data_IF_812183877621
#
_entry.id   IF_812183877621
#
_cell.length_a   1.000
_cell.length_b   1.000
_cell.length_c   1.000
_cell.angle_alpha   90.00
_cell.angle_beta   90.00
_cell.angle_gamma   90.00
#
_symmetry.space_group_name_H-M   'P 1'
#
loop_
_entity.id
_entity.type
_entity.pdbx_description
1 polymer ?
#
# COMPACT_ATOMS: atom_id res chain seq x y z
N UNK A 1 35.18 -3.15 -54.70
CA UNK A 1 35.75 -1.92 -53.69
C UNK A 1 34.09 -1.78 -53.01
N UNK A 2 33.08 -1.47 -53.90
CA UNK A 2 31.98 -0.49 -53.30
C UNK A 2 30.98 -2.02 -52.35
N UNK A 3 30.93 -3.18 -52.45
CA UNK A 3 30.56 -3.98 -51.74
C UNK A 3 31.22 -4.04 -50.32
N UNK A 4 32.02 -4.03 -50.23
CA UNK A 4 33.10 -3.80 -48.47
C UNK A 4 32.95 -2.56 -48.04
N UNK A 5 32.42 -1.56 -48.64
CA UNK A 5 32.36 -0.12 -48.44
C UNK A 5 30.65 0.22 -47.72
N UNK A 6 30.00 -1.03 -48.07
CA UNK A 6 28.65 -1.35 -47.69
C UNK A 6 28.48 -2.23 -46.69
N UNK A 7 29.44 -3.38 -46.29
CA UNK A 7 29.35 -4.10 -45.48
C UNK A 7 30.12 -3.54 -43.94
N UNK A 8 31.05 -2.25 -44.53
CA UNK A 8 31.52 -1.74 -43.09
C UNK A 8 30.78 -1.02 -42.50
N UNK A 9 30.12 -0.40 -43.33
CA UNK A 9 28.87 0.70 -42.62
C UNK A 9 27.71 -0.17 -41.98
N UNK A 10 27.15 -1.69 -42.31
CA UNK A 10 26.34 -2.32 -42.16
C UNK A 10 26.82 -2.68 -40.78
N UNK A 11 28.02 -2.72 -40.58
CA UNK A 11 28.85 -3.59 -39.23
C UNK A 11 28.79 -2.39 -38.25
N UNK A 12 29.09 -1.54 -38.43
CA UNK A 12 29.22 0.01 -37.63
C UNK A 12 27.64 0.01 -37.13
N UNK A 13 26.91 0.12 -38.36
CA UNK A 13 25.34 0.62 -37.88
C UNK A 13 24.88 -0.45 -36.70
N UNK A 14 24.96 -1.70 -37.43
CA UNK A 14 24.41 -2.58 -36.09
C UNK A 14 25.39 -2.27 -34.65
N UNK A 15 26.71 -2.09 -34.93
CA UNK A 15 27.50 -2.32 -33.77
C UNK A 15 27.36 -0.65 -32.48
N UNK A 16 26.67 0.18 -32.94
CA UNK A 16 26.17 1.39 -32.37
C UNK A 16 24.80 1.46 -31.68
N UNK A 17 24.10 0.07 -32.82
CA UNK A 17 22.62 0.14 -32.79
C UNK A 17 22.81 -0.96 -30.84
N UNK A 18 23.24 -1.96 -30.97
CA UNK A 18 23.99 -2.98 -30.17
C UNK A 18 24.41 -2.32 -28.76
N UNK A 19 25.05 -1.40 -28.95
CA UNK A 19 26.05 -0.33 -27.75
C UNK A 19 25.11 0.38 -27.06
N UNK A 20 24.02 1.07 -28.09
CA UNK A 20 23.28 2.14 -27.52
C UNK A 20 22.26 1.25 -26.59
N UNK A 21 22.00 0.11 -27.40
CA UNK A 21 20.96 -0.85 -26.95
C UNK A 21 21.39 -1.01 -24.80
N UNK A 22 22.39 -1.75 -24.71
CA UNK A 22 23.37 -1.74 -23.50
C UNK A 22 23.43 -0.79 -22.58
N UNK A 23 23.96 0.56 -23.06
CA UNK A 23 23.68 1.73 -22.20
C UNK A 23 22.25 2.55 -21.71
N UNK A 24 21.48 2.46 -23.12
CA UNK A 24 20.00 2.54 -22.15
C UNK A 24 19.39 1.23 -21.37
N UNK A 25 19.86 0.20 -21.73
CA UNK A 25 19.15 -0.66 -20.52
C UNK A 25 20.04 -0.73 -19.22
N UNK A 26 21.13 -0.18 -18.95
CA UNK A 26 22.13 -0.03 -18.22
C UNK A 26 21.78 1.13 -17.40
N UNK A 27 21.43 2.20 -17.97
CA UNK A 27 20.47 3.58 -17.56
C UNK A 27 19.08 3.47 -16.83
N UNK A 28 18.64 2.42 -17.45
CA UNK A 28 17.25 2.51 -17.05
C UNK A 28 17.09 1.38 -15.63
N UNK A 29 17.99 0.41 -15.58
CA UNK A 29 18.19 -0.49 -14.59
C UNK A 29 19.05 0.73 -12.76
N UNK A 30 19.80 0.92 -13.38
CA UNK A 30 20.83 2.03 -12.24
C UNK A 30 19.98 3.30 -11.91
N UNK A 31 18.99 3.55 -12.17
CA UNK A 31 18.16 4.74 -12.28
C UNK A 31 16.72 4.48 -11.64
N UNK A 32 16.18 3.37 -11.91
CA UNK A 32 15.34 2.25 -11.31
C UNK A 32 15.32 1.73 -10.08
N UNK A 33 16.62 1.33 -9.78
CA UNK A 33 16.96 1.01 -8.28
C UNK A 33 17.32 2.27 -7.74
N UNK A 34 17.67 3.65 -7.85
CA UNK A 34 17.76 4.68 -7.20
C UNK A 34 16.12 5.53 -7.41
N UNK A 35 15.33 5.30 -8.11
CA UNK A 35 14.48 5.49 -8.09
C UNK A 35 13.00 4.70 -6.94
N UNK A 36 13.37 3.27 -6.96
CA UNK A 36 12.78 2.88 -5.70
C UNK A 36 12.92 2.75 -4.39
N UNK A 37 13.98 3.06 -4.27
CA UNK A 37 15.23 3.57 -2.84
C UNK A 37 14.67 4.71 -2.53
N UNK A 38 14.05 5.80 -3.44
CA UNK A 38 13.75 6.99 -2.84
C UNK A 38 12.38 7.67 -2.79
N UNK A 39 11.49 6.41 -3.17
CA UNK A 39 10.08 6.04 -3.06
C UNK A 39 10.38 5.52 -2.11
N UNK A 40 10.66 4.56 -1.45
CA UNK A 40 10.67 3.56 -0.31
C UNK A 40 10.62 4.30 0.86
N UNK A 41 11.52 5.23 0.57
CA UNK A 41 12.43 6.05 2.00
C UNK A 41 11.55 6.95 2.03
N UNK A 42 10.51 7.96 1.26
CA UNK A 42 8.94 8.87 1.11
C UNK A 42 7.83 7.97 2.13
N UNK A 43 7.68 7.07 1.10
CA UNK A 43 6.70 6.54 1.73
C UNK A 43 6.82 6.02 3.78
N UNK A 44 8.58 5.21 4.06
CA UNK A 44 8.60 4.86 5.12
C UNK A 44 8.44 6.41 6.14
N UNK A 45 8.65 7.34 5.62
CA UNK A 45 9.12 8.94 6.13
C UNK A 45 7.50 9.19 6.23
N UNK A 46 6.56 8.77 5.69
CA UNK A 46 4.77 8.89 5.92
C UNK A 46 4.25 8.23 6.80
N UNK A 47 4.61 7.21 7.24
CA UNK A 47 4.59 6.08 7.55
C UNK A 47 4.90 6.58 9.27
N UNK A 48 6.29 6.86 9.13
CA UNK A 48 6.69 7.19 10.78
C UNK A 48 6.29 8.49 11.26
N UNK A 49 5.41 9.78 10.19
CA UNK A 49 5.29 10.56 10.62
C UNK A 49 3.42 10.27 11.45
N UNK A 50 2.72 9.21 11.26
CA UNK A 50 1.92 8.91 11.87
C UNK A 50 1.77 7.57 13.43
N UNK A 51 2.96 6.70 12.95
CA UNK A 51 3.21 5.80 13.94
C UNK A 51 4.19 6.43 15.31
N UNK A 52 5.09 7.77 14.70
CA UNK A 52 5.88 8.21 16.13
C UNK A 52 5.22 9.20 17.02
N UNK A 53 4.14 9.82 16.56
CA UNK A 53 3.50 10.64 17.70
C UNK A 53 2.51 9.68 18.36
N UNK A 54 2.01 8.18 17.93
CA UNK A 54 0.42 7.58 18.12
C UNK A 54 1.48 6.84 19.41
N UNK A 55 2.96 6.23 19.34
CA UNK A 55 4.19 5.63 20.02
C UNK A 55 4.06 6.54 21.28
N UNK A 56 4.09 7.45 20.97
CA UNK A 56 4.60 8.40 22.55
C UNK A 56 3.36 9.04 22.68
N UNK A 57 2.14 9.02 22.29
CA UNK A 57 0.66 9.20 23.15
C UNK A 57 0.79 8.15 23.95
N UNK A 58 0.58 6.98 23.57
CA UNK A 58 0.75 4.98 24.03
C UNK A 58 1.31 5.50 25.40
N UNK A 59 2.72 5.82 25.18
CA UNK A 59 4.08 5.69 26.44
C UNK A 59 3.27 6.64 27.23
N UNK A 60 3.25 7.58 26.86
CA UNK A 60 2.69 9.08 28.01
C UNK A 60 1.53 8.48 29.04
N UNK A 61 0.65 7.93 28.08
CA UNK A 61 -0.56 7.27 28.80
C UNK A 61 0.20 5.93 29.69
N UNK A 62 0.52 5.02 29.01
CA UNK A 62 1.10 4.34 30.00
C UNK A 62 2.11 4.74 31.33
N UNK A 63 3.13 5.52 31.56
CA UNK A 63 3.23 5.96 32.36
C UNK A 63 2.33 6.83 33.34
N UNK A 64 1.55 7.67 32.84
CA UNK A 64 0.36 8.33 33.93
C UNK A 64 -0.33 6.99 34.41
N UNK A 65 0.03 6.08 33.77
CA UNK A 65 -1.31 4.72 34.68
C UNK A 65 -0.94 4.11 36.05
N UNK A 66 0.28 4.96 37.03
CA UNK A 66 1.20 5.37 38.06
C UNK A 66 -0.37 5.72 39.06
N UNK A 67 -0.77 6.68 38.58
CA UNK A 67 -1.54 7.85 38.87
C UNK A 67 -3.67 7.19 38.20
N UNK A 68 -3.99 6.09 39.12
CA UNK A 68 -5.13 5.90 38.49
C UNK A 68 -6.43 6.71 39.04
N UNK A 69 -5.89 7.90 38.32
CA UNK A 69 -7.32 8.91 38.53
C UNK A 69 -8.60 7.98 37.87
N UNK A 70 -9.78 8.45 38.69
CA UNK A 70 -11.15 7.78 38.34
C UNK A 70 -11.62 8.11 36.97
N UNK A 71 -10.90 9.39 36.23
CA UNK A 71 -11.14 9.66 34.72
C UNK A 71 -10.52 8.62 33.64
N UNK A 72 -9.93 7.95 34.41
CA UNK A 72 -8.75 7.23 33.28
C UNK A 72 -9.78 5.68 33.04
N UNK A 73 -10.46 4.81 34.06
CA UNK A 73 -11.57 4.26 34.29
C UNK A 73 -12.64 4.75 32.81
N UNK A 74 -13.52 5.45 33.53
CA UNK A 74 -14.59 5.99 32.40
C UNK A 74 -13.67 6.52 30.96
N UNK A 75 -12.41 6.70 30.87
CA UNK A 75 -11.95 6.99 29.50
C UNK A 75 -11.36 5.62 28.69
N UNK A 76 -12.10 4.43 29.63
CA UNK A 76 -11.45 3.04 28.80
C UNK A 76 -12.49 2.82 27.54
N UNK A 77 -13.64 3.03 27.74
CA UNK A 77 -14.98 2.89 26.42
C UNK A 77 -14.12 3.69 25.51
N UNK A 78 -13.83 4.86 25.52
CA UNK A 78 -13.11 5.78 24.72
C UNK A 78 -11.79 5.33 23.83
N UNK A 79 -11.33 4.08 24.41
CA UNK A 79 -10.15 3.60 23.54
C UNK A 79 -10.41 2.99 22.35
N UNK A 80 -10.09 2.61 20.81
CA UNK A 80 -10.05 1.74 19.76
C UNK A 80 -10.19 0.57 20.33
N UNK A 81 -10.88 -0.14 19.60
CA UNK A 81 -9.97 -1.43 19.85
C UNK A 81 -8.51 -1.40 18.72
N UNK A 82 -8.05 -2.60 19.82
CA UNK A 82 -6.65 -2.67 19.00
C UNK A 82 -6.66 -2.73 17.13
N UNK A 83 -7.53 -3.31 16.66
CA UNK A 83 -7.59 -3.97 15.28
C UNK A 83 -8.28 -2.79 14.11
N UNK A 84 -9.17 -1.70 14.95
CA UNK A 84 -9.87 -0.20 14.59
C UNK A 84 -8.46 0.38 14.64
N UNK A 85 -7.35 0.53 15.87
CA UNK A 85 -6.60 1.31 16.28
C UNK A 85 -5.45 1.22 14.77
N UNK A 86 -4.98 -0.40 14.56
CA UNK A 86 -4.10 -1.35 13.09
C UNK A 86 -5.04 -0.59 11.97
N UNK A 87 -5.97 -0.66 12.24
CA UNK A 87 -6.58 -0.16 10.60
C UNK A 87 -6.50 1.32 10.29
N UNK A 88 -6.69 2.03 11.23
CA UNK A 88 -6.88 3.73 11.15
C UNK A 88 -5.46 4.11 10.68
N UNK A 89 -4.26 3.44 11.27
CA UNK A 89 -3.41 3.67 11.60
C UNK A 89 -2.45 3.10 10.02
N UNK A 90 -3.08 2.08 9.94
CA UNK A 90 -2.60 1.56 7.99
C UNK A 90 -3.37 2.54 7.04
N UNK A 91 -4.60 3.07 7.28
CA UNK A 91 -5.14 3.96 6.31
C UNK A 91 -4.55 5.49 5.97
N UNK A 92 -4.48 6.16 7.62
CA UNK A 92 -3.60 7.77 7.76
C UNK A 92 -1.94 7.41 7.27
N UNK A 93 -1.75 6.04 7.37
CA UNK A 93 0.00 6.08 6.96
C UNK A 93 0.14 6.04 5.21
N UNK A 94 -0.67 5.28 4.77
CA UNK A 94 -1.19 5.10 3.55
C UNK A 94 -1.29 6.49 2.84
N UNK A 95 -2.37 7.35 3.10
CA UNK A 95 -2.52 8.76 2.75
C UNK A 95 -1.09 9.66 3.14
N UNK A 96 -0.95 9.35 3.82
CA UNK A 96 0.31 10.64 4.46
C UNK A 96 1.18 10.16 3.70
N UNK A 97 1.75 9.13 3.71
CA UNK A 97 2.89 8.15 2.46
C UNK A 97 2.46 8.76 1.26
N UNK A 98 1.47 9.43 0.28
CA UNK A 98 1.19 9.28 -0.94
C UNK A 98 1.38 10.64 -0.76
N UNK A 99 0.92 11.68 0.17
CA UNK A 99 1.18 13.30 0.41
C UNK A 99 2.42 13.69 -0.04
N UNK A 100 3.68 12.73 1.06
CA UNK A 100 4.78 12.73 1.30
C UNK A 100 5.48 12.49 -0.62
N UNK A 101 5.24 11.79 -0.33
CA UNK A 101 5.50 11.04 -2.32
C UNK A 101 5.31 12.48 -3.30
N UNK A 102 3.84 13.04 -3.51
CA UNK A 102 3.56 14.08 -3.91
C UNK A 102 4.67 15.17 -3.82
N UNK A 103 4.37 15.60 -2.55
CA UNK A 103 5.22 16.85 -2.31
C UNK A 103 7.34 16.68 -3.09
N UNK A 104 7.52 15.52 -2.76
CA UNK A 104 9.05 15.08 -2.80
C UNK A 104 9.15 15.12 -4.48
N UNK A 105 8.09 14.53 -5.16
CA UNK A 105 7.98 14.58 -6.69
C UNK A 105 8.09 15.62 -6.99
N UNK A 106 7.65 16.56 -6.87
CA UNK A 106 6.65 18.43 -7.13
C UNK A 106 8.41 19.04 -6.76
N UNK A 107 8.79 18.41 -5.59
CA UNK A 107 10.13 19.73 -5.36
C UNK A 107 11.26 19.12 -6.60
N UNK A 108 11.55 18.08 -6.63
CA UNK A 108 12.73 16.90 -7.50
C UNK A 108 12.40 18.03 -9.40
N UNK A 109 10.90 18.02 -9.80
CA UNK A 109 10.35 17.56 -11.16
C UNK A 109 10.14 18.87 -10.70
N UNK A 110 10.21 20.26 -11.65
CA UNK A 110 10.00 21.44 -11.39
C UNK A 110 9.39 22.16 -12.13
N UNK A 111 8.15 20.91 -12.16
CA UNK A 111 6.88 20.74 -13.50
C UNK A 111 5.84 20.08 -12.38
N UNK A 112 4.38 20.96 -12.90
CA UNK A 112 3.18 20.48 -12.15
C UNK A 112 2.86 19.33 -13.19
N UNK A 113 3.02 17.97 -12.52
CA UNK A 113 2.04 16.65 -13.00
C UNK A 113 1.10 16.40 -12.59
N UNK A 114 -0.14 16.04 -13.30
CA UNK A 114 -0.95 15.75 -12.64
C UNK A 114 -1.17 14.78 -11.37
N UNK A 115 -1.88 14.72 -10.64
CA UNK A 115 -1.65 13.57 -9.77
C UNK A 115 -1.70 12.02 -10.19
N UNK A 116 -2.97 12.09 -11.14
CA UNK A 116 -2.71 10.61 -11.85
C UNK A 116 -1.64 10.11 -12.46
N UNK A 117 -0.47 10.90 -12.75
CA UNK A 117 0.32 10.72 -13.86
C UNK A 117 1.90 10.19 -12.64
N UNK A 118 1.08 10.56 -11.29
CA UNK A 118 2.19 10.48 -10.37
C UNK A 118 1.58 8.90 -9.76
N UNK A 119 0.87 8.66 -9.44
CA UNK A 119 0.33 7.06 -8.92
C UNK A 119 -0.14 6.02 -9.73
N UNK A 120 0.91 5.56 -10.52
CA UNK A 120 0.56 4.26 -11.19
C UNK A 120 -0.13 3.19 -10.35
N UNK A 121 -1.07 2.07 -10.65
CA UNK A 121 -1.20 0.62 -9.66
C UNK A 121 -0.34 0.24 -9.14
N UNK A 122 1.06 0.09 -9.66
CA UNK A 122 1.85 -0.90 -9.24
C UNK A 122 2.84 0.64 -7.63
N UNK A 123 2.58 1.43 -7.98
CA UNK A 123 3.40 2.66 -6.75
C UNK A 123 1.79 2.44 -5.76
N UNK A 124 0.77 2.70 -6.30
CA UNK A 124 -0.33 2.17 -4.85
C UNK A 124 -0.15 1.15 -4.49
N UNK A 125 0.26 0.45 -5.10
CA UNK A 125 0.42 -1.29 -4.46
C UNK A 125 1.23 -1.62 -3.42
N UNK A 126 2.50 -0.68 -3.88
CA UNK A 126 4.13 -0.55 -2.89
C UNK A 126 3.29 0.01 -1.61
N UNK A 127 2.70 1.22 -2.17
CA UNK A 127 2.20 1.87 -1.21
C UNK A 127 1.50 1.31 0.32
N UNK A 128 0.85 0.57 -0.46
CA UNK A 128 -0.66 0.00 0.29
C UNK A 128 0.13 -0.89 1.00
N UNK A 129 1.41 -1.74 0.45
CA UNK A 129 2.18 -2.92 1.01
C UNK A 129 2.87 -2.94 2.16
N UNK A 130 3.91 -1.49 2.04
CA UNK A 130 4.86 -1.31 2.92
C UNK A 130 4.23 0.04 3.97
N UNK A 131 2.49 0.85 4.18
CA UNK A 131 1.56 1.81 5.06
C UNK A 131 1.41 0.02 5.54
N UNK A 132 1.17 -0.81 5.22
CA UNK A 132 0.51 -2.28 6.20
C UNK A 132 -1.06 -2.09 6.06
N UNK A 133 -1.61 -1.08 4.62
CA UNK A 133 -2.97 -1.03 4.39
C UNK A 133 -3.79 -2.27 3.69
N UNK A 134 -2.76 -2.91 2.58
CA UNK A 134 -3.21 -3.65 2.19
C UNK A 134 -3.88 -5.29 1.54
N UNK A 135 -3.65 -5.15 3.94
CA UNK A 135 -4.45 -6.83 4.37
C UNK A 135 -6.16 -5.82 4.52
N UNK A 136 -6.32 -4.60 4.55
CA UNK A 136 -7.57 -3.91 4.44
C UNK A 136 -8.08 -3.78 3.67
N UNK A 137 -7.79 -3.75 2.14
CA UNK A 137 -8.16 -3.12 0.70
C UNK A 137 -8.72 -4.29 0.58
N UNK A 138 -8.49 -5.69 1.08
CA UNK A 138 -9.01 -7.21 0.50
C UNK A 138 -9.85 -7.36 1.00
N UNK A 139 -11.16 -8.06 -0.12
CA UNK A 139 -12.07 -8.40 1.03
C UNK A 139 -11.89 -9.80 1.69
N UNK A 140 -12.04 -9.47 2.97
CA UNK A 140 -11.71 -10.23 4.20
C UNK A 140 -12.29 -11.77 4.80
N UNK A 141 -11.10 -12.85 4.77
CA UNK A 141 -11.12 -14.37 4.21
C UNK A 141 -12.47 -14.80 4.84
N UNK A 142 -13.25 -15.01 4.79
CA UNK A 142 -14.55 -15.78 5.41
C UNK A 142 -14.22 -17.19 5.91
N UNK A 143 -14.95 -17.15 7.43
CA UNK A 143 -14.29 -18.42 8.11
C UNK A 143 -15.59 -19.33 8.02
N UNK A 144 -14.85 -20.61 7.46
CA UNK A 144 -15.98 -22.12 7.30
C UNK A 144 -16.17 -22.74 8.31
N UNK A 145 -16.90 -22.31 9.88
CA UNK A 145 -17.00 -22.61 10.62
C UNK A 145 -18.94 -23.01 11.24
N UNK A 146 -19.11 -23.76 11.87
CA UNK A 146 -20.51 -23.72 12.59
C UNK A 146 -21.54 -22.44 12.61
N UNK A 147 -20.73 -21.59 13.18
CA UNK A 147 -21.25 -20.16 13.80
C UNK A 147 -21.13 -19.09 12.53
N UNK A 148 -20.56 -19.29 11.69
CA UNK A 148 -20.07 -18.45 10.62
C UNK A 148 -21.31 -19.05 9.25
N UNK A 149 -21.58 -20.15 8.96
CA UNK A 149 -22.60 -20.77 8.45
C UNK A 149 -23.93 -20.27 9.02
N UNK A 150 -24.13 -19.92 10.31
CA UNK A 150 -25.50 -19.75 10.93
C UNK A 150 -26.06 -18.26 10.91
N UNK A 151 -24.24 -17.36 11.00
CA UNK A 151 -24.85 -15.98 11.46
C UNK A 151 -24.12 -15.40 11.18
N UNK A 152 -24.20 -14.22 9.71
CA UNK A 152 -23.26 -13.34 9.45
C UNK A 152 -22.74 -12.36 10.31
N UNK A 153 -20.96 -11.96 9.66
CA UNK A 153 -19.98 -11.21 10.65
C UNK A 153 -20.60 -9.76 11.20
N UNK A 154 -20.45 -9.41 12.06
CA UNK A 154 -20.92 -7.83 12.50
C UNK A 154 -20.53 -6.53 11.85
N UNK A 155 -19.48 -6.78 10.78
CA UNK A 155 -18.84 -6.28 9.99
C UNK A 155 -19.88 -6.34 8.42
N UNK A 156 -20.80 -7.24 8.13
CA UNK A 156 -21.61 -7.60 6.90
C UNK A 156 -20.54 -7.70 5.75
N UNK A 157 -19.17 -8.23 5.82
CA UNK A 157 -18.31 -8.77 5.01
C UNK A 157 -18.33 -9.94 4.63
N UNK A 158 -18.71 -10.67 5.40
CA UNK A 158 -19.01 -12.21 4.99
C UNK A 158 -20.64 -12.66 5.51
N UNK A 159 -20.91 -12.95 4.49
CA UNK A 159 -22.52 -12.83 4.35
C UNK A 159 -23.35 -14.69 4.36
N UNK A 160 -23.96 -15.03 5.08
CA UNK A 160 -24.51 -16.25 5.24
C UNK A 160 -25.71 -16.53 4.23
N UNK A 161 -26.41 -14.98 3.95
CA UNK A 161 -27.81 -15.63 2.87
C UNK A 161 -27.13 -16.44 1.68
N UNK A 162 -27.65 -16.95 1.21
CA UNK A 162 -27.91 -17.49 -0.50
C UNK A 162 -28.98 -17.22 -0.84
N UNK A 163 -29.53 -16.67 -2.05
CA UNK A 163 -28.84 -15.77 -3.03
C UNK A 163 -28.39 -14.42 -2.58
N UNK A 164 -27.41 -13.78 -2.05
CA UNK A 164 -26.84 -12.60 -1.89
C UNK A 164 -27.56 -11.85 -2.46
N UNK A 165 -28.12 -10.51 -1.87
CA UNK A 165 -29.36 -9.54 -2.29
C UNK A 165 -28.06 -8.80 -3.32
N UNK A 166 -28.24 -7.87 -4.42
CA UNK A 166 -27.49 -6.59 -5.31
C UNK A 166 -26.85 -6.02 -4.09
N UNK A 167 -27.63 -5.08 -3.23
CA UNK A 167 -26.89 -4.18 -2.31
C UNK A 167 -25.81 -5.18 -0.99
N UNK A 168 -25.40 -6.23 -0.88
CA UNK A 168 -24.10 -6.70 -0.56
C UNK A 168 -22.85 -7.01 -1.21
N UNK A 169 -23.11 -6.36 -2.17
CA UNK A 169 -21.60 -7.22 -3.55
C UNK A 169 -20.62 -6.91 -3.02
N UNK A 170 -19.96 -5.99 -1.73
CA UNK A 170 -18.64 -5.81 -1.52
C UNK A 170 -18.61 -6.90 -0.38
N UNK A 171 -19.60 -7.92 -0.30
CA UNK A 171 -19.28 -8.97 1.08
C UNK A 171 -18.75 -10.24 0.49
N UNK A 172 -17.96 -10.83 0.75
CA UNK A 172 -17.38 -12.50 0.02
C UNK A 172 -18.16 -13.74 0.64
N UNK A 173 -18.52 -14.58 -0.64
CA UNK A 173 -19.16 -15.60 -0.39
C UNK A 173 -18.61 -16.80 1.10
N UNK A 174 -19.26 -16.99 1.97
CA UNK A 174 -18.70 -18.29 2.62
C UNK A 174 -18.59 -19.44 1.79
N UNK A 175 -17.38 -20.03 1.23
CA UNK A 175 -17.30 -21.60 1.16
C UNK A 175 -18.40 -22.48 1.19
N UNK A 176 -19.75 -22.64 0.10
CA UNK A 176 -20.64 -23.23 0.01
C UNK A 176 -20.38 -24.92 0.57
N UNK A 177 -20.16 -25.21 1.51
CA UNK A 177 -19.90 -26.70 2.07
C UNK A 177 -21.01 -27.30 1.74
N UNK A 178 -20.76 -28.08 0.12
CA UNK A 178 -21.89 -28.81 -0.51
C UNK A 178 -22.46 -29.68 0.46
N UNK A 179 -23.69 -28.85 0.34
CA UNK A 179 -24.89 -29.72 0.89
C UNK A 179 -25.41 -30.75 -0.83
N UNK A 180 -24.61 -32.40 -0.43
CA UNK A 180 -25.42 -33.04 -1.42
C UNK A 180 -26.06 -33.67 -0.82
#
# INVERSE_FOLDING_TARGET
MRVFIFLGVSATMACTALFFSFILKGKDIFFGETEDTYITSAIQEGVKMVDDPIYHIQKRNLQRKGIIAPALLLAFSKFPEQESLDISQASEGMETSTQVLEKKVHQKQKRSLRPSDLLSADLLSMIANISGCLPYMLPPKCPNNCLANKYRLITGACNNRYPAPEWLTHSEKFPTSGVQ
#
